data_IF_022076281018
#
_entry.id   IF_022076281018
#
_cell.length_a   1.000
_cell.length_b   1.000
_cell.length_c   1.000
_cell.angle_alpha   90.00
_cell.angle_beta   90.00
_cell.angle_gamma   90.00
#
_symmetry.space_group_name_H-M   'P 1'
#
loop_
_entity.id
_entity.type
_entity.pdbx_description
1 polymer ?
#
# COMPACT_ATOMS: atom_id res chain seq x y z
N UNK A 1 6.25 -1.83 -2.39
CA UNK A 1 4.82 -0.83 -2.16
C UNK A 1 4.41 0.27 -2.77
N UNK A 2 3.37 0.47 -3.13
CA UNK A 2 3.39 1.75 -4.00
C UNK A 2 2.28 2.18 -3.27
N UNK A 3 2.46 3.81 -3.30
CA UNK A 3 1.59 5.00 -2.82
C UNK A 3 0.91 5.95 -4.04
N UNK A 4 -0.12 5.66 -3.76
CA UNK A 4 -0.73 6.77 -4.90
C UNK A 4 -2.14 7.57 -4.05
N UNK A 5 -1.92 8.54 -5.02
CA UNK A 5 -2.90 9.74 -4.72
C UNK A 5 -4.55 9.63 -5.28
N UNK A 6 -5.28 10.48 -4.77
CA UNK A 6 -6.91 9.92 -5.18
C UNK A 6 -6.77 9.87 -6.92
N UNK A 7 -6.00 10.71 -7.49
CA UNK A 7 -6.20 10.07 -8.81
C UNK A 7 -5.39 8.77 -9.48
N UNK A 8 -4.85 7.97 -8.46
CA UNK A 8 -4.18 7.03 -8.87
C UNK A 8 -2.29 7.30 -9.33
N UNK A 9 -2.08 8.56 -9.71
CA UNK A 9 -1.01 8.89 -9.38
C UNK A 9 0.08 8.46 -8.53
N UNK A 10 1.24 7.37 -9.03
CA UNK A 10 2.09 7.21 -7.54
C UNK A 10 2.91 8.53 -7.48
N UNK A 11 2.75 8.41 -6.02
CA UNK A 11 3.27 9.33 -5.14
C UNK A 11 4.93 8.86 -4.87
N UNK A 12 4.77 7.54 -4.38
CA UNK A 12 6.42 6.80 -4.21
C UNK A 12 6.38 4.86 -4.17
N UNK A 13 7.15 4.68 -4.80
CA UNK A 13 7.03 3.52 -4.88
C UNK A 13 8.64 2.95 -4.16
N UNK A 14 8.64 1.56 -3.59
CA UNK A 14 9.42 1.45 -2.70
C UNK A 14 9.16 -0.48 -3.09
N UNK A 15 10.72 -0.94 -2.97
CA UNK A 15 11.05 -2.77 -2.73
C UNK A 15 11.64 -2.94 -1.24
N UNK A 16 11.24 -3.37 -0.38
CA UNK A 16 11.18 -3.64 0.91
C UNK A 16 11.26 -5.11 0.97
N UNK A 17 12.41 -5.83 1.81
CA UNK A 17 12.22 -6.75 2.54
C UNK A 17 11.43 -6.41 4.01
N UNK A 18 11.05 -7.70 3.99
CA UNK A 18 10.58 -7.37 5.31
C UNK A 18 9.54 -8.78 5.91
N UNK A 19 9.84 -9.12 7.08
CA UNK A 19 9.68 -10.27 7.41
C UNK A 19 8.29 -10.98 7.61
N UNK A 20 7.20 -10.07 7.32
CA UNK A 20 5.64 -10.75 7.70
C UNK A 20 4.70 -9.03 6.88
N UNK A 21 3.98 -9.83 6.40
CA UNK A 21 2.78 -8.75 6.20
C UNK A 21 2.23 -7.79 6.51
N UNK A 22 2.29 -8.36 8.06
CA UNK A 22 1.69 -7.40 9.25
C UNK A 22 2.70 -6.40 9.08
N UNK A 23 3.66 -7.15 9.38
CA UNK A 23 5.17 -5.85 9.75
C UNK A 23 5.56 -4.84 7.81
N UNK A 24 5.23 -4.86 7.03
CA UNK A 24 4.78 -4.34 5.99
C UNK A 24 3.88 -3.66 6.10
N UNK A 25 2.76 -3.77 6.38
CA UNK A 25 1.42 -3.07 6.66
C UNK A 25 1.67 -2.27 7.71
N UNK A 26 2.84 -2.22 8.50
CA UNK A 26 2.77 -0.77 9.84
C UNK A 26 3.98 -0.40 9.49
N UNK A 27 4.45 -0.93 8.34
CA UNK A 27 5.90 -0.07 8.29
C UNK A 27 5.17 1.18 6.98
N UNK A 28 4.40 0.69 5.82
CA UNK A 28 3.69 1.20 5.23
C UNK A 28 2.79 2.58 5.38
N UNK A 29 2.17 2.14 6.70
CA UNK A 29 1.15 3.00 7.15
C UNK A 29 1.65 4.18 7.89
N UNK A 30 2.78 3.81 8.35
CA UNK A 30 4.04 4.81 9.24
C UNK A 30 4.58 5.75 8.02
N UNK A 31 4.61 5.67 6.60
CA UNK A 31 5.60 6.08 5.47
C UNK A 31 4.38 7.18 4.97
N UNK A 32 2.88 6.39 4.88
CA UNK A 32 2.38 7.02 4.33
C UNK A 32 1.74 8.66 4.51
N UNK A 33 2.22 9.52 3.72
CA UNK A 33 1.63 11.17 3.58
C UNK A 33 0.05 11.38 3.01
N UNK A 34 -0.19 12.71 4.15
CA UNK A 34 -1.73 12.98 3.73
C UNK A 34 -2.28 12.69 2.14
N UNK A 35 -1.02 12.96 1.66
CA UNK A 35 -1.62 12.94 0.03
C UNK A 35 -1.90 11.55 -0.07
N UNK A 36 -1.35 10.59 0.87
CA UNK A 36 -1.80 9.24 0.13
C UNK A 36 -3.18 8.51 0.17
N UNK A 37 -3.55 8.24 -0.80
CA UNK A 37 -5.03 8.07 -0.89
C UNK A 37 -5.16 6.20 -0.86
N UNK A 38 -4.31 5.91 -1.81
CA UNK A 38 -3.97 4.08 -1.85
C UNK A 38 -2.63 3.66 -1.58
N UNK A 39 -2.46 2.63 -0.56
CA UNK A 39 -1.42 2.22 -0.14
C UNK A 39 -1.71 0.72 -1.25
N UNK A 40 -0.95 0.13 -2.15
CA UNK A 40 -0.54 -1.32 -2.63
C UNK A 40 0.97 -2.04 -2.32
N UNK A 41 0.91 -3.57 -1.42
CA UNK A 41 1.62 -4.03 -1.33
C UNK A 41 1.35 -5.17 -2.22
N UNK A 42 2.64 -5.72 -2.90
CA UNK A 42 2.69 -6.55 -3.91
C UNK A 42 3.87 -7.08 -3.06
N UNK A 43 3.91 -8.41 -4.11
CA UNK A 43 4.78 -9.22 -3.46
C UNK A 43 6.18 -8.53 -4.90
N UNK A 44 7.25 -9.33 -5.14
CA UNK A 44 8.34 -9.09 -6.18
C UNK A 44 8.11 -9.69 -7.02
N UNK A 45 6.82 -9.84 -7.35
CA UNK A 45 6.33 -10.13 -9.05
C UNK A 45 5.30 -9.70 -9.50
N UNK A 46 5.34 -9.41 -8.52
CA UNK A 46 3.64 -7.68 -8.72
C UNK A 46 2.34 -8.08 -8.32
N UNK A 47 2.45 -9.74 -7.95
CA UNK A 47 1.46 -9.73 -7.05
C UNK A 47 0.77 -9.39 -5.89
N UNK A 48 -0.42 -8.36 -5.90
CA UNK A 48 -1.13 -7.69 -4.97
C UNK A 48 -1.67 -9.06 -3.91
N UNK A 49 -0.63 -8.41 -2.68
CA UNK A 49 -1.19 -8.86 -1.55
C UNK A 49 -2.04 -8.37 -0.81
N UNK A 50 -2.01 -7.13 -0.15
CA UNK A 50 -2.77 -6.27 0.44
C UNK A 50 -3.23 -4.32 0.29
N UNK A 51 -4.26 -4.34 0.44
CA UNK A 51 -4.87 -2.92 -0.08
C UNK A 51 -4.97 -1.86 1.45
N UNK A 52 -4.87 -0.70 0.86
CA UNK A 52 -5.52 -0.10 1.86
C UNK A 52 -5.73 1.50 1.47
N UNK A 53 -6.97 1.85 1.44
CA UNK A 53 -7.45 3.09 0.91
C UNK A 53 -7.70 4.03 2.52
N UNK A 54 -7.18 5.64 1.88
CA UNK A 54 -7.09 6.68 2.96
C UNK A 54 -6.49 6.27 4.35
N UNK A 55 -6.95 6.99 5.24
CA UNK A 55 -6.53 6.16 7.17
C UNK A 55 -7.71 4.95 7.18
N UNK A 56 -8.66 4.10 6.21
CA UNK A 56 -9.19 3.13 6.62
C UNK A 56 -8.24 1.64 6.66
N UNK A 57 -8.89 0.83 7.03
CA UNK A 57 -8.94 -0.67 7.33
C UNK A 57 -8.17 -1.37 5.70
N UNK A 58 -7.09 -2.19 6.41
CA UNK A 58 -6.30 -2.95 5.24
C UNK A 58 -7.63 -3.99 4.74
N UNK A 59 -7.17 -4.30 3.42
CA UNK A 59 -8.14 -5.66 2.74
C UNK A 59 -7.16 -6.06 2.36
N UNK A 60 -7.14 -7.39 1.55
CA UNK A 60 -6.54 -8.79 0.81
C UNK A 60 -7.16 -8.44 -0.54
N UNK A 61 -8.65 -8.23 -1.10
CA UNK A 61 -9.03 -8.27 -2.16
C UNK A 61 -8.67 -6.35 -2.34
N UNK A 62 -8.47 -6.39 -3.93
CA UNK A 62 -8.84 -4.70 -4.20
C UNK A 62 -10.25 -4.31 -3.90
N UNK A 63 -10.59 -3.40 -3.47
CA UNK A 63 -12.26 -2.57 -3.47
C UNK A 63 -11.76 -2.12 -4.70
N UNK A 64 -13.06 -2.37 -5.95
CA UNK A 64 -13.18 -1.53 -6.89
C UNK A 64 -14.07 -0.23 -6.51
N UNK A 65 -13.78 0.71 -6.62
CA UNK A 65 -14.38 2.34 -6.41
C UNK A 65 -15.97 1.80 -7.30
#
# INVERSE_FOLDING_TARGET
>A
MRYLDKERNTLKSETVYMRSLTAAKTSATGQATENTFKIEISDVVDKPLAFRYATGKWDEKEKQP
#
